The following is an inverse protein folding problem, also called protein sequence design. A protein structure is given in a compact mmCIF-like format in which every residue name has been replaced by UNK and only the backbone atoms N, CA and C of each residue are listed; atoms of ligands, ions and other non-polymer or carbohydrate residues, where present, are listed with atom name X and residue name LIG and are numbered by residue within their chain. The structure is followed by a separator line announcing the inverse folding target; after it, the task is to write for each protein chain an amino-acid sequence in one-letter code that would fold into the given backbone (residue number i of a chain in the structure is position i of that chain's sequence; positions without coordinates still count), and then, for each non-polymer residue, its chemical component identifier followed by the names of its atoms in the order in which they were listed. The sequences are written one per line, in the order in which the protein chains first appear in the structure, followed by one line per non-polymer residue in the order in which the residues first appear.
data_IF_815821968753
#
_entry.id   IF_815821968753
#
_cell.length_a   1.000
_cell.length_b   1.000
_cell.length_c   1.000
_cell.angle_alpha   90.00
_cell.angle_beta   90.00
_cell.angle_gamma   90.00
#
_symmetry.space_group_name_H-M   'P 1'
#
loop_
_entity.id
_entity.type
_entity.pdbx_description
1 polymer ?
#
# COMPACT_ATOMS: atom_id res chain seq x y z
N UNK A 1 -13.24 12.27 -1.86
CA UNK A 1 -13.02 11.14 -1.39
C UNK A 1 -11.63 11.27 -0.39
N UNK A 2 -11.58 10.79 0.78
CA UNK A 2 -9.95 11.09 1.77
C UNK A 2 -9.10 9.66 1.76
N UNK A 3 -8.38 10.28 1.02
CA UNK A 3 -7.32 9.44 1.03
C UNK A 3 -7.03 8.52 1.81
N UNK A 4 -6.56 8.97 3.10
CA UNK A 4 -6.35 9.05 4.62
C UNK A 4 -7.15 9.14 5.51
N UNK A 5 -7.48 8.51 6.51
CA UNK A 5 -8.47 9.31 7.68
C UNK A 5 -7.98 9.36 8.99
N UNK A 6 -8.15 9.78 9.76
CA UNK A 6 -7.70 9.39 11.20
C UNK A 6 -7.43 8.08 12.00
N UNK A 7 -9.03 7.65 11.32
CA UNK A 7 -9.27 6.43 12.14
C UNK A 7 -7.92 5.08 11.06
N UNK A 8 -7.83 5.40 9.72
CA UNK A 8 -6.85 4.78 9.38
C UNK A 8 -5.58 4.89 9.72
N UNK A 9 -5.14 6.43 9.90
CA UNK A 9 -4.12 6.97 10.48
C UNK A 9 -3.33 5.76 11.56
N UNK A 10 -4.02 5.75 12.44
CA UNK A 10 -4.09 5.21 13.49
C UNK A 10 -3.78 3.84 14.21
N UNK A 11 -4.43 2.81 12.62
CA UNK A 11 -4.24 1.60 12.22
C UNK A 11 -2.65 1.33 11.91
N UNK A 12 -1.80 2.95 10.85
CA UNK A 12 -0.58 2.61 10.95
C UNK A 12 0.34 2.29 11.62
N UNK A 13 1.15 1.41 11.79
CA UNK A 13 2.07 1.71 12.74
C UNK A 13 3.44 2.50 11.91
N UNK A 14 4.15 3.30 12.98
CA UNK A 14 5.34 4.04 12.32
C UNK A 14 6.35 3.34 11.56
N UNK A 15 6.97 4.15 11.23
CA UNK A 15 8.07 3.57 9.88
C UNK A 15 9.34 2.80 11.06
N UNK A 16 9.59 1.43 10.48
CA UNK A 16 10.04 0.44 10.70
C UNK A 16 9.51 -0.29 12.17
N UNK A 17 8.36 0.20 12.62
CA UNK A 17 8.21 -0.59 13.25
C UNK A 17 7.95 -2.40 13.62
N UNK A 18 7.72 -2.16 12.11
CA UNK A 18 7.74 -4.04 12.03
C UNK A 18 8.37 -4.23 11.22
N UNK A 19 10.23 -4.24 11.05
CA UNK A 19 11.36 -4.51 10.96
C UNK A 19 11.55 -6.00 11.31
N UNK A 20 10.92 -6.52 12.45
CA UNK A 20 11.39 -7.79 12.78
C UNK A 20 9.98 -8.72 12.46
N UNK A 21 9.12 -8.15 11.76
CA UNK A 21 7.98 -8.71 11.35
C UNK A 21 8.39 -9.17 9.71
N UNK A 22 8.04 -10.65 9.08
CA UNK A 22 8.47 -11.16 8.31
C UNK A 22 7.28 -10.42 7.30
N UNK A 23 7.77 -10.49 5.95
CA UNK A 23 6.96 -9.31 4.70
C UNK A 23 6.02 -10.14 4.85
N UNK A 24 5.89 -10.93 4.78
CA UNK A 24 4.17 -12.56 4.47
C UNK A 24 3.13 -12.16 5.41
N UNK A 25 3.67 -11.86 6.92
CA UNK A 25 3.21 -11.65 8.06
C UNK A 25 2.59 -10.43 8.51
N UNK A 26 2.97 -9.43 8.09
CA UNK A 26 3.21 -7.83 7.48
C UNK A 26 1.32 -7.52 7.58
N UNK A 27 0.59 -6.65 8.06
CA UNK A 27 -0.63 -5.83 8.09
C UNK A 27 -0.88 -4.96 6.81
N UNK A 28 -1.10 -5.16 5.44
CA UNK A 28 -1.14 -4.37 4.66
C UNK A 28 -2.66 -3.53 5.45
N UNK A 29 -2.82 -2.02 5.60
CA UNK A 29 -3.23 -1.39 6.33
C UNK A 29 -4.37 -0.43 5.59
N UNK A 30 -3.73 -0.18 4.28
CA UNK A 30 -4.51 0.80 3.40
C UNK A 30 -3.56 0.03 1.45
N UNK A 31 -4.97 -0.19 1.04
CA UNK A 31 -4.67 -0.20 -0.66
C UNK A 31 -4.83 1.11 -1.11
N UNK A 32 -4.03 1.22 -2.23
CA UNK A 32 -4.17 2.32 -2.85
C UNK A 32 -4.23 1.32 -4.42
N UNK A 33 -4.91 2.16 -5.14
CA UNK A 33 -5.16 1.49 -6.93
C UNK A 33 -5.17 2.58 -7.84
N UNK A 34 -5.02 1.95 -9.35
CA UNK A 34 -4.66 2.98 -10.38
C UNK A 34 -6.24 2.16 -10.93
N UNK A 35 -7.50 3.04 -11.09
CA UNK A 35 -8.45 2.73 -11.59
C UNK A 35 -8.31 2.20 -13.18
N UNK A 36 -7.69 2.72 -14.20
CA UNK A 36 -7.11 3.02 -15.59
C UNK A 36 -5.78 2.13 -15.77
N UNK A 37 -5.25 1.34 -14.71
CA UNK A 37 -3.98 0.73 -15.16
C UNK A 37 -3.70 -0.39 -14.20
N UNK A 38 -2.99 -0.88 -13.97
CA UNK A 38 -2.66 -2.10 -12.99
C UNK A 38 -2.24 -2.03 -11.92
N UNK A 39 -1.51 -0.73 -11.44
CA UNK A 39 -0.88 -0.45 -10.46
C UNK A 39 -1.03 -0.13 -9.18
N UNK A 40 -1.19 -0.87 -8.00
CA UNK A 40 -1.23 -0.96 -6.80
C UNK A 40 -0.35 -0.88 -5.66
N UNK A 41 -0.96 -0.10 -4.90
CA UNK A 41 -0.31 0.21 -3.60
C UNK A 41 -0.82 -0.12 -2.27
N UNK A 42 0.24 -1.25 -1.86
CA UNK A 42 0.20 -1.99 -0.33
C UNK A 42 0.66 -1.04 0.81
N UNK A 43 0.01 -0.33 1.30
CA UNK A 43 0.96 0.48 2.87
C UNK A 43 0.49 -0.37 3.78
N UNK A 44 2.06 -0.66 4.48
CA UNK A 44 1.78 -1.12 5.93
C UNK A 44 2.24 -0.29 6.99
N UNK A 45 3.21 0.49 6.89
CA UNK A 45 3.77 1.49 7.63
C UNK A 45 3.33 2.70 7.22
N UNK A 46 3.46 4.25 7.75
CA UNK A 46 3.32 5.82 7.85
C UNK A 46 4.27 6.13 8.94
N UNK A 47 4.59 7.34 8.33
CA UNK A 47 5.68 8.42 9.49
C UNK A 47 4.54 9.44 9.90
N UNK A 48 2.76 9.16 9.37
CA UNK A 48 2.22 10.27 10.32
C UNK A 48 1.75 11.47 9.76
N UNK A 49 2.72 11.35 8.75
CA UNK A 49 2.73 12.74 7.99
C UNK A 49 2.86 12.66 6.09
N UNK A 50 3.56 11.96 5.59
CA UNK A 50 3.87 11.85 4.36
C UNK A 50 4.40 10.50 3.69
N UNK A 51 5.11 9.93 4.15
CA UNK A 51 5.66 8.44 3.73
C UNK A 51 4.79 7.60 4.34
N UNK A 52 5.21 6.37 3.20
CA UNK A 52 4.25 4.97 3.71
C UNK A 52 5.72 3.96 3.14
N UNK A 53 5.64 3.06 4.08
CA UNK A 53 6.62 1.82 3.66
C UNK A 53 5.67 0.77 3.60
N UNK A 54 5.53 0.39 2.21
CA UNK A 54 4.91 -1.05 1.59
C UNK A 54 5.41 -1.73 0.46
N UNK A 55 4.16 -2.48 0.09
CA UNK A 55 4.65 -3.18 -1.57
C UNK A 55 4.03 -2.29 -2.20
N UNK A 56 4.69 -2.18 -3.33
CA UNK A 56 4.32 -1.45 -5.09
C UNK A 56 4.21 -2.62 -5.95
N UNK A 57 2.77 -2.88 -6.54
CA UNK A 57 2.89 -3.72 -7.53
C UNK A 57 2.32 -2.77 -8.66
N UNK A 58 3.45 -2.80 -9.74
CA UNK A 58 3.79 -1.98 -11.19
C UNK A 58 4.38 -3.35 -11.80
N UNK A 59 5.59 -2.82 -12.32
CA UNK A 59 5.67 -3.57 -13.29
C UNK A 59 6.49 -4.79 -12.95
N UNK A 60 6.96 -4.30 -11.77
CA UNK A 60 7.31 -6.15 -10.52
C UNK A 60 7.00 -5.41 -9.40
N UNK A 61 6.53 -6.37 -8.30
CA UNK A 61 6.62 -6.57 -6.97
C UNK A 61 7.67 -6.14 -6.50
N UNK A 62 7.92 -4.71 -5.56
CA UNK A 62 8.73 -3.96 -5.09
C UNK A 62 8.35 -3.56 -3.78
N UNK A 63 9.62 -3.86 -2.63
CA UNK A 63 9.33 -3.49 -1.14
C UNK A 63 10.09 -2.06 -0.95
N UNK A 64 8.84 -0.70 -0.35
CA UNK A 64 9.82 0.59 -0.84
C UNK A 64 9.14 1.19 -0.17
N UNK A 65 9.53 2.41 -0.21
CA UNK A 65 8.60 3.77 0.31
C UNK A 65 7.87 4.68 -0.68
N UNK A 66 6.58 5.33 -0.42
CA UNK A 66 6.20 5.64 -1.23
C UNK A 66 5.11 7.29 -0.79
N UNK A 67 5.45 7.80 -1.46
CA UNK A 67 4.74 9.66 -0.64
C UNK A 67 3.20 9.62 -1.19
N UNK A 68 2.21 9.94 -0.20
CA UNK A 68 0.92 9.96 -0.05
C UNK A 68 0.86 11.41 -0.91
N UNK A 69 1.23 12.44 -1.09
CA UNK A 69 1.29 14.04 -1.74
C UNK A 69 2.11 13.26 -3.21
N UNK A 70 2.61 12.44 -3.62
CA UNK A 70 3.08 11.99 -5.12
C UNK A 70 1.88 11.41 -5.63
N UNK A 71 1.16 10.16 -4.50
CA UNK A 71 -0.10 9.58 -5.04
C UNK A 71 -1.45 10.62 -5.07
N UNK A 72 -1.54 11.68 -4.39
CA UNK A 72 -2.53 12.22 -4.61
C UNK A 72 -2.21 13.36 -5.79
N UNK A 73 -0.98 13.32 -6.43
CA UNK A 73 -0.88 14.77 -7.54
C UNK A 73 -0.78 13.64 -9.36
N UNK A 74 -0.84 12.21 -8.94
CA UNK A 74 -1.09 11.27 -9.91
C UNK A 74 -2.17 11.45 -10.53
N UNK A 75 -1.97 12.00 -12.08
CA UNK A 75 -3.67 12.07 -12.57
C UNK A 75 -3.52 11.47 -14.27
N UNK A 76 -4.68 10.48 -14.03
CA UNK A 76 -4.93 9.98 -15.05
C UNK A 76 -5.73 10.18 -16.61
N UNK A 77 -6.04 9.95 -17.25
CA UNK A 77 -6.92 9.98 -18.56
C UNK A 77 -7.80 10.75 -17.93
N UNK A 78 -8.13 11.69 -18.30
CA UNK A 78 -9.49 12.84 -18.16
C UNK A 78 -9.28 13.20 -16.53
N UNK A 79 -7.94 13.51 -16.15
CA UNK A 79 -7.85 13.63 -14.89
C UNK A 79 -8.40 12.96 -13.64
N UNK A 80 -8.29 11.42 -14.15
CA UNK A 80 -8.86 10.23 -13.00
C UNK A 80 -7.69 10.22 -12.09
N UNK A 81 -8.07 10.26 -10.60
CA UNK A 81 -6.72 10.39 -9.77
C UNK A 81 -6.55 8.55 -8.57
N UNK A 82 -5.93 8.58 -8.24
CA UNK A 82 -5.52 6.96 -7.83
C UNK A 82 -6.83 7.01 -6.68
N UNK A 83 -7.09 6.07 -6.43
CA UNK A 83 -8.28 5.50 -5.38
C UNK A 83 -7.79 4.70 -3.97
N UNK A 84 -8.25 4.91 -3.05
CA UNK A 84 -8.39 3.41 -2.00
C UNK A 84 -9.51 2.80 -1.80
N UNK A 85 -8.76 1.33 -1.87
CA UNK A 85 -10.00 0.22 -1.45
C UNK A 85 -10.79 1.02 0.07
N UNK A 86 -11.72 0.50 0.45
CA UNK A 86 -12.63 0.98 1.36
C UNK A 86 -13.01 -0.04 1.61
N UNK A 87 -12.85 -1.57 1.29
CA UNK A 87 -13.64 -2.69 1.59
C UNK A 87 -12.23 -3.69 1.90
N UNK A 88 -10.90 -3.21 1.67
CA UNK A 88 -9.58 -4.00 1.19
C UNK A 88 -9.97 -5.14 2.94
N UNK A 89 -10.28 -4.34 4.24
CA UNK A 89 -10.33 -5.23 5.46
C UNK A 89 -8.99 -5.59 5.53
N UNK A 90 -8.11 -4.94 5.33
CA UNK A 90 -6.35 -4.80 6.54
C UNK A 90 -6.17 -6.21 6.65
N UNK A 91 -5.55 -7.52 4.84
CA UNK A 91 -4.87 -8.46 5.69
C UNK A 91 -3.57 -8.60 5.37
N UNK A 92 -3.15 -10.02 6.16
CA UNK A 92 -1.92 -9.92 5.68
C UNK A 92 -1.88 -9.76 4.74
N UNK A 93 -0.44 -9.49 3.96
CA UNK A 93 0.68 -9.46 2.66
C UNK A 93 0.17 -10.80 2.48
N UNK A 94 0.11 -11.67 2.83
CA UNK A 94 0.45 -13.58 2.09
C UNK A 94 -1.38 -13.60 1.53
N UNK A 95 -2.46 -12.69 2.46
CA UNK A 95 -3.51 -13.43 2.02
C UNK A 95 -4.21 -12.66 1.03
N UNK A 96 -3.71 -11.45 1.01
CA UNK A 96 -3.96 -10.91 -0.36
C UNK A 96 -4.19 -11.81 -1.93
N UNK A 97 -5.19 -11.94 -2.13
CA UNK A 97 -5.07 -12.89 -3.24
C UNK A 97 -4.95 -12.40 -4.68
N UNK A 98 -4.94 -11.04 -4.92
CA UNK A 98 -3.86 -10.51 -5.89
C UNK A 98 -2.11 -10.62 -6.11
N UNK A 99 -1.86 -10.73 -4.99
CA UNK A 99 -0.24 -11.38 -4.88
C UNK A 99 -0.05 -12.72 -5.42
N UNK A 100 -1.12 -13.64 -5.04
CA UNK A 100 -1.01 -15.24 -5.16
C UNK A 100 0.04 -15.46 -6.34
N UNK A 101 1.09 -16.49 -5.94
CA UNK A 101 1.77 -16.72 -7.77
C UNK A 101 2.66 -15.26 -7.60
N UNK A 102 3.23 -14.60 -7.78
CA UNK A 102 3.84 -13.53 -7.72
C UNK A 102 4.84 -13.09 -7.11
N UNK A 103 4.67 -13.94 -5.45
CA UNK A 103 5.28 -14.01 -4.20
C UNK A 103 6.65 -14.67 -4.21
N UNK A 104 7.13 -14.53 -5.26
CA UNK A 104 8.78 -15.44 -5.46
C UNK A 104 10.05 -14.79 -5.03
N UNK A 105 9.54 -13.03 -3.94
CA UNK A 105 10.05 -12.78 -3.50
C UNK A 105 10.18 -12.38 -1.59
N UNK A 106 9.18 -13.08 -1.04
CA UNK A 106 8.83 -13.22 0.50
C UNK A 106 10.20 -14.20 0.82
N UNK A 107 11.48 -14.26 0.14
CA UNK A 107 12.45 -14.82 1.01
C UNK A 107 13.31 -13.67 1.15
N UNK A 108 13.70 -12.60 2.15
CA UNK A 108 14.62 -12.61 2.82
C UNK A 108 14.05 -11.34 3.65
#
# INVERSE_FOLDING_TARGET
MLMLTKEITAKLPLLGATEETPTAEKVCVVKYFQPWGSWTWYAVEFDGKDIFFGLVDGFELEWGSFSLSELQSVKGPMGLKLERDLYFGMPKMKDISALKGRESSWCY
#
